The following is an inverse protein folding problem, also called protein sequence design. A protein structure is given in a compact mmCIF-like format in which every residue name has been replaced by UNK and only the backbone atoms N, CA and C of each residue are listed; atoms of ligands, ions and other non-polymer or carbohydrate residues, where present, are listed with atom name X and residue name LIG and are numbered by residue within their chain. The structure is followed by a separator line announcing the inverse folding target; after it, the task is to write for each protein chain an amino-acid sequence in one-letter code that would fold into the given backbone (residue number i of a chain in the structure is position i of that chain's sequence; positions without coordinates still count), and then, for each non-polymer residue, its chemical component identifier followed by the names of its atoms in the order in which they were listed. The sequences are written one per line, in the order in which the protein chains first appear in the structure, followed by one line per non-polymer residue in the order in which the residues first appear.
data_IF_358250247051
#
_entry.id   IF_358250247051
#
_cell.length_a   1.000
_cell.length_b   1.000
_cell.length_c   1.000
_cell.angle_alpha   90.00
_cell.angle_beta   90.00
_cell.angle_gamma   90.00
#
_symmetry.space_group_name_H-M   'P 1'
#
loop_
_entity.id
_entity.type
_entity.pdbx_description
1 polymer ?
#
# COMPACT_ATOMS: atom_id res chain seq x y z
N UNK A 1 8.33 -1.59 -14.30
CA UNK A 1 9.58 -1.06 -13.83
C UNK A 1 10.22 -1.76 -12.30
N UNK A 2 9.12 -1.99 -11.22
CA UNK A 2 9.92 -2.73 -10.35
C UNK A 2 9.56 -3.85 -10.54
N UNK A 3 10.02 -5.16 -10.43
CA UNK A 3 10.20 -6.69 -10.26
C UNK A 3 10.70 -7.05 -9.10
N UNK A 4 9.67 -7.74 -8.48
CA UNK A 4 10.38 -8.83 -7.14
C UNK A 4 9.91 -10.27 -7.71
N UNK A 5 11.06 -10.88 -7.61
CA UNK A 5 11.05 -12.44 -7.85
C UNK A 5 11.26 -13.41 -6.89
N UNK A 6 10.31 -13.89 -6.04
CA UNK A 6 10.92 -14.75 -5.00
C UNK A 6 11.45 -14.29 -3.77
N UNK A 7 11.22 -12.92 -3.44
CA UNK A 7 12.08 -12.30 -2.49
C UNK A 7 11.86 -13.28 -1.11
N UNK A 8 12.86 -13.41 -0.66
CA UNK A 8 13.26 -13.97 0.59
C UNK A 8 14.04 -12.96 1.07
N UNK A 9 13.99 -12.87 2.71
CA UNK A 9 14.36 -12.47 3.92
C UNK A 9 14.55 -12.96 5.27
N UNK A 10 15.82 -13.24 5.97
CA UNK A 10 15.82 -13.92 7.33
C UNK A 10 16.17 -12.80 8.04
N UNK A 11 16.32 -13.19 9.48
CA UNK A 11 17.32 -12.53 10.31
C UNK A 11 17.04 -13.49 11.47
N UNK A 12 18.32 -13.63 11.56
CA UNK A 12 19.00 -14.65 12.67
C UNK A 12 17.90 -16.06 12.80
N UNK A 13 17.88 -16.54 11.55
CA UNK A 13 17.24 -17.89 11.01
C UNK A 13 15.71 -17.50 11.18
N UNK A 14 15.11 -16.75 10.80
CA UNK A 14 13.79 -16.31 11.26
C UNK A 14 13.32 -15.94 9.88
N UNK A 15 12.59 -16.58 9.38
CA UNK A 15 12.24 -15.84 7.78
C UNK A 15 11.02 -14.77 7.92
N UNK A 16 11.02 -13.46 7.37
CA UNK A 16 10.09 -12.38 7.54
C UNK A 16 9.65 -12.15 6.10
N UNK A 17 10.51 -12.60 4.98
CA UNK A 17 9.69 -12.27 3.64
C UNK A 17 10.04 -13.90 3.24
N UNK A 18 8.88 -14.82 2.81
CA UNK A 18 8.65 -15.93 2.27
C UNK A 18 8.72 -16.19 0.99
N UNK A 19 9.27 -15.54 0.05
CA UNK A 19 9.28 -15.44 -1.18
C UNK A 19 8.29 -14.82 -2.02
N UNK A 20 8.46 -13.35 -1.95
CA UNK A 20 7.59 -12.49 -2.43
C UNK A 20 7.71 -12.12 -3.72
N UNK A 21 6.47 -11.90 -4.65
CA UNK A 21 6.80 -11.88 -6.03
C UNK A 21 5.62 -10.96 -6.45
N UNK A 22 6.01 -9.66 -7.08
CA UNK A 22 5.10 -8.59 -8.11
C UNK A 22 5.65 -8.14 -9.23
N UNK A 23 5.06 -7.30 -9.73
CA UNK A 23 5.26 -6.76 -10.76
C UNK A 23 4.33 -5.14 -10.44
N UNK A 24 5.36 -3.81 -10.40
CA UNK A 24 4.85 -2.63 -10.50
C UNK A 24 5.35 -1.80 -12.28
N UNK A 25 4.32 -1.25 -12.02
CA UNK A 25 4.72 -0.66 -13.70
C UNK A 25 4.94 1.07 -13.42
N UNK A 26 5.87 1.77 -14.59
CA UNK A 26 6.60 2.73 -14.71
C UNK A 26 5.12 3.99 -14.16
N UNK A 27 5.02 4.94 -13.04
CA UNK A 27 4.15 5.75 -12.64
C UNK A 27 2.72 5.13 -11.91
N UNK A 28 2.57 3.92 -11.52
CA UNK A 28 2.27 3.17 -10.37
C UNK A 28 2.38 3.83 -9.18
N UNK A 29 0.27 3.77 -8.38
CA UNK A 29 0.92 3.75 -7.24
C UNK A 29 0.50 2.49 -6.74
N UNK A 30 1.63 2.13 -5.86
CA UNK A 30 1.19 0.42 -5.22
C UNK A 30 1.35 0.50 -3.48
N UNK A 31 0.07 -0.02 -3.17
CA UNK A 31 0.06 -0.39 -1.80
C UNK A 31 0.70 -1.41 -1.24
N UNK A 32 1.89 -1.75 -0.11
CA UNK A 32 1.63 -3.08 0.62
C UNK A 32 0.72 -2.95 1.64
N UNK A 33 -0.16 -3.27 2.01
CA UNK A 33 -1.54 -3.75 3.09
C UNK A 33 -0.55 -5.12 3.96
N UNK A 34 -1.11 -4.84 4.82
CA UNK A 34 -0.94 -6.27 5.81
C UNK A 34 -1.22 -6.24 7.22
N UNK A 35 -1.01 -7.04 8.09
CA UNK A 35 -1.17 -6.88 9.50
C UNK A 35 0.74 -6.42 9.96
N UNK A 36 0.81 -5.73 10.79
CA UNK A 36 1.85 -5.18 11.63
C UNK A 36 3.15 -6.94 11.70
N UNK A 37 3.96 -6.96 11.29
CA UNK A 37 4.99 -7.91 11.46
C UNK A 37 4.96 -8.53 10.39
N UNK A 38 4.33 -8.09 9.56
CA UNK A 38 4.36 -9.06 7.94
C UNK A 38 5.18 -9.00 7.14
N UNK A 39 6.25 -8.11 7.33
CA UNK A 39 7.34 -8.03 6.57
C UNK A 39 7.24 -6.62 5.69
N UNK A 40 6.37 -5.27 5.60
CA UNK A 40 6.20 -4.50 4.75
C UNK A 40 7.52 -3.40 4.48
N UNK A 41 7.52 -2.93 5.87
CA UNK A 41 8.80 -2.55 6.19
C UNK A 41 10.32 -3.07 5.58
N UNK A 42 10.81 -4.77 5.64
CA UNK A 42 11.49 -5.31 5.36
C UNK A 42 11.47 -5.14 3.95
N UNK A 43 10.38 -5.13 3.31
CA UNK A 43 10.03 -5.10 1.64
C UNK A 43 10.54 -3.65 1.11
N UNK A 44 10.20 -2.52 1.51
CA UNK A 44 10.74 -1.71 1.30
C UNK A 44 12.03 -1.10 1.38
N UNK A 45 12.46 -1.94 2.53
CA UNK A 45 13.64 -1.88 2.88
C UNK A 45 15.17 -2.03 1.41
N UNK A 46 14.28 -3.51 1.49
CA UNK A 46 15.07 -4.22 0.41
C UNK A 46 14.94 -3.90 -1.03
N UNK A 47 13.76 -2.88 -1.42
CA UNK A 47 13.64 -1.88 -2.74
C UNK A 47 14.64 -0.59 -2.72
N UNK A 48 14.97 -0.48 -1.55
CA UNK A 48 15.75 1.03 -1.04
C UNK A 48 17.40 0.41 -1.39
N UNK A 49 17.45 -0.61 -1.03
CA UNK A 49 19.40 -1.27 -1.10
C UNK A 49 19.36 -1.03 0.46
N UNK A 50 19.13 -0.73 1.60
CA UNK A 50 19.31 -0.43 3.00
C UNK A 50 19.49 -2.03 3.33
N UNK A 51 18.71 -2.88 3.04
CA UNK A 51 18.91 -4.01 3.46
C UNK A 51 19.04 -4.83 2.12
N UNK A 52 19.73 -6.33 2.19
CA UNK A 52 20.14 -7.30 1.01
C UNK A 52 19.08 -8.64 1.22
N UNK A 53 18.29 -9.07 -0.08
CA UNK A 53 17.26 -10.13 0.39
C UNK A 53 18.67 -11.23 0.57
N UNK A 54 17.52 -12.33 1.01
CA UNK A 54 18.43 -14.03 1.39
C UNK A 54 18.42 -14.75 0.13
N UNK A 55 17.52 -14.00 -0.56
CA UNK A 55 16.83 -15.26 -1.61
C UNK A 55 16.16 -14.20 -2.47
N UNK A 56 15.66 -15.03 -3.78
CA UNK A 56 15.31 -14.16 -5.02
C UNK A 56 15.95 -13.32 -5.52
N UNK A 57 15.58 -12.06 -6.18
CA UNK A 57 15.83 -11.36 -6.65
C UNK A 57 15.10 -9.94 -6.78
N UNK A 58 15.62 -8.48 -6.40
CA UNK A 58 14.72 -7.54 -7.22
C UNK A 58 15.61 -6.81 -8.56
N UNK A 59 14.38 -6.69 -9.59
CA UNK A 59 14.60 -5.53 -10.66
C UNK A 59 14.20 -4.70 -10.90
N UNK A 60 15.01 -3.26 -10.98
CA UNK A 60 14.34 -1.82 -11.36
C UNK A 60 15.38 -1.49 -12.76
N UNK A 61 14.09 -1.25 -13.82
CA UNK A 61 14.15 -1.05 -14.97
C UNK A 61 14.77 -2.23 -15.83
N UNK A 62 14.95 -3.84 -15.30
CA UNK A 62 15.58 -4.98 -15.66
C UNK A 62 16.76 -5.18 -15.26
N UNK A 63 17.44 -4.26 -14.31
CA UNK A 63 18.74 -4.31 -13.81
C UNK A 63 18.46 -5.12 -11.81
N UNK A 64 19.12 -6.12 -11.97
CA UNK A 64 19.11 -6.55 -10.92
C UNK A 64 19.84 -5.99 -9.97
N UNK A 65 19.32 -5.19 -8.84
CA UNK A 65 19.59 -4.28 -8.09
C UNK A 65 20.55 -4.68 -6.97
N UNK A 66 20.09 -5.74 -6.75
CA UNK A 66 21.69 -6.46 -5.86
C UNK A 66 22.80 -7.33 -6.41
N UNK A 67 22.86 -7.45 -7.66
CA UNK A 67 23.89 -8.45 -8.21
C UNK A 67 25.11 -7.72 -8.54
N UNK A 68 25.07 -5.88 -8.28
CA UNK A 68 26.45 -4.86 -8.64
C UNK A 68 26.33 -3.82 -7.79
N UNK A 69 27.49 -4.01 -7.28
CA UNK A 69 27.42 -2.65 -6.18
C UNK A 69 27.31 -1.40 -7.03
N UNK A 70 28.00 -1.22 -8.07
CA UNK A 70 28.50 0.07 -9.11
C UNK A 70 26.18 0.42 -9.47
N UNK A 71 25.84 -0.72 -10.28
CA UNK A 71 24.07 -0.36 -10.63
C UNK A 71 23.38 -0.16 -9.33
N UNK A 72 23.95 -0.94 -8.08
CA UNK A 72 22.77 -0.51 -6.78
C UNK A 72 23.14 1.26 -6.58
N UNK A 73 24.19 1.46 -6.80
CA UNK A 73 24.53 3.14 -6.65
C UNK A 73 23.54 4.06 -7.03
N UNK A 74 23.63 3.91 -8.72
CA UNK A 74 23.10 4.67 -10.19
C UNK A 74 21.68 4.03 -9.65
N UNK A 75 21.00 2.79 -9.20
CA UNK A 75 19.71 2.82 -8.96
C UNK A 75 18.95 3.70 -7.90
N UNK A 76 19.80 3.52 -6.66
CA UNK A 76 19.51 3.99 -5.29
C UNK A 76 19.60 5.61 -5.60
N UNK A 77 20.22 6.14 -6.32
CA UNK A 77 20.34 8.14 -6.70
C UNK A 77 18.83 8.28 -7.47
N UNK A 78 18.28 7.37 -8.12
CA UNK A 78 16.91 7.32 -8.39
C UNK A 78 15.68 7.03 -7.39
N UNK A 79 16.23 6.88 -6.64
CA UNK A 79 15.31 6.96 -5.20
C UNK A 79 14.86 7.78 -4.12
N UNK A 80 13.82 7.86 -3.81
CA UNK A 80 13.47 8.29 -2.28
C UNK A 80 13.00 8.00 -1.39
N UNK A 81 12.80 8.18 0.14
CA UNK A 81 12.79 7.08 1.21
C UNK A 81 12.19 8.08 1.93
N UNK A 82 10.58 7.77 2.31
CA UNK A 82 10.16 8.53 3.68
C UNK A 82 9.94 7.41 4.48
N UNK A 83 10.79 7.07 6.11
CA UNK A 83 10.33 6.49 6.79
C UNK A 83 9.04 6.75 7.29
N UNK A 84 8.83 5.53 8.45
CA UNK A 84 7.16 5.84 9.41
C UNK A 84 7.69 7.04 10.60
N UNK A 85 9.11 7.24 11.04
CA UNK A 85 9.19 7.99 11.82
C UNK A 85 9.92 9.23 11.14
N UNK A 86 9.53 10.57 10.59
CA UNK A 86 10.29 11.02 10.15
C UNK A 86 11.49 11.92 11.19
N UNK A 87 12.91 11.31 10.63
CA UNK A 87 14.28 12.08 11.12
C UNK A 87 14.46 13.28 10.18
N UNK A 88 14.47 13.94 11.17
CA UNK A 88 15.06 15.67 10.69
C UNK A 88 16.71 16.30 11.46
N UNK A 89 17.26 16.77 10.76
CA UNK A 89 18.73 16.96 11.20
C UNK A 89 18.04 18.47 12.39
N UNK A 90 19.45 18.35 13.12
CA UNK A 90 18.84 20.18 14.09
C UNK A 90 19.67 20.70 13.28
N UNK A 91 18.99 21.00 12.76
CA UNK A 91 19.12 22.56 11.50
C UNK A 91 17.50 23.16 11.04
N UNK A 92 17.87 24.16 10.50
CA UNK A 92 16.59 24.64 9.61
C UNK A 92 15.90 23.69 8.56
N UNK A 93 14.58 23.76 8.09
CA UNK A 93 13.98 23.34 7.29
C UNK A 93 14.73 23.27 5.76
N UNK A 94 14.80 24.07 5.39
CA UNK A 94 15.60 24.74 4.09
C UNK A 94 16.46 23.86 4.16
N UNK A 95 17.55 23.70 5.34
CA UNK A 95 19.04 22.77 5.37
C UNK A 95 18.30 21.27 5.59
N UNK A 96 17.57 20.89 5.88
CA UNK A 96 16.87 19.54 5.92
C UNK A 96 16.41 18.93 4.84
N UNK A 97 15.79 19.62 3.77
CA UNK A 97 15.45 19.38 2.11
C UNK A 97 17.35 19.32 1.57
N UNK A 98 17.59 20.37 1.81
CA UNK A 98 19.16 20.83 0.14
C UNK A 98 20.00 19.46 0.86
N UNK A 99 19.85 19.14 1.57
CA UNK A 99 21.05 17.95 2.10
C UNK A 99 21.14 16.87 0.78
N UNK A 100 19.99 16.24 0.32
CA UNK A 100 20.01 15.24 -1.39
C UNK A 100 20.62 15.85 -2.62
N UNK A 101 19.92 17.90 -2.50
CA UNK A 101 20.75 18.06 -3.69
C UNK A 101 22.70 18.65 -3.46
N UNK A 102 23.01 18.97 -2.40
CA UNK A 102 24.22 18.93 -2.04
C UNK A 102 25.05 17.86 -2.38
N UNK A 103 24.29 16.67 -2.11
CA UNK A 103 25.27 15.40 -1.94
C UNK A 103 25.18 15.09 -3.65
N UNK A 104 24.74 15.31 -4.34
CA UNK A 104 24.02 15.21 -5.79
C UNK A 104 25.53 16.54 -6.53
N UNK A 105 26.15 17.36 -6.01
CA UNK A 105 26.73 18.57 -6.77
C UNK A 105 26.13 19.74 -6.99
N UNK A 106 24.89 19.93 -6.33
CA UNK A 106 23.89 20.93 -7.07
C UNK A 106 24.61 22.17 -6.47
N UNK A 107 24.39 23.25 -7.29
CA UNK A 107 24.90 24.73 -6.83
C UNK A 107 24.41 25.09 -6.39
N UNK A 108 24.54 26.21 -4.83
CA UNK A 108 24.43 26.57 -4.47
C UNK A 108 22.96 27.34 -4.77
N UNK A 109 23.30 28.25 -5.60
CA UNK A 109 22.30 29.19 -6.62
C UNK A 109 20.75 28.48 -6.74
N UNK A 110 20.87 26.96 -7.50
CA UNK A 110 19.98 26.47 -7.66
C UNK A 110 19.12 25.81 -6.57
N UNK A 111 20.13 25.43 -5.63
CA UNK A 111 19.36 24.85 -4.35
C UNK A 111 18.21 25.63 -3.69
N UNK A 112 18.57 26.79 -3.58
CA UNK A 112 17.17 27.80 -2.83
C UNK A 112 16.38 27.67 -3.40
N UNK A 113 15.99 27.56 -5.05
CA UNK A 113 14.91 27.49 -5.84
C UNK A 113 14.33 26.33 -6.01
N UNK A 114 14.93 25.49 -5.77
CA UNK A 114 14.65 24.14 -5.69
C UNK A 114 13.60 23.66 -4.20
N UNK A 115 14.47 23.87 -2.83
CA UNK A 115 13.89 23.84 -1.82
C UNK A 115 12.83 24.76 -1.45
N UNK A 116 12.22 26.16 -1.95
CA UNK A 116 10.94 27.17 -2.21
C UNK A 116 10.31 26.19 -3.24
N UNK A 117 10.44 25.81 -3.81
CA UNK A 117 8.83 25.35 -4.65
C UNK A 117 8.88 24.00 -4.24
N UNK A 118 9.77 22.71 -3.02
CA UNK A 118 9.58 21.79 -2.86
C UNK A 118 8.72 22.02 -1.10
N UNK A 119 8.89 23.71 -0.75
CA UNK A 119 8.47 23.50 0.30
C UNK A 119 6.63 24.29 0.03
N UNK A 120 6.76 24.87 -1.31
CA UNK A 120 5.20 25.30 -1.78
C UNK A 120 4.57 24.16 -2.42
N UNK A 121 4.92 22.91 -2.42
CA UNK A 121 4.40 22.16 -2.70
C UNK A 121 3.63 21.00 -1.49
N UNK A 122 4.60 20.72 -0.54
CA UNK A 122 3.93 20.74 0.33
C UNK A 122 3.10 21.51 1.31
N UNK A 123 3.26 22.28 0.77
CA UNK A 123 2.15 24.03 1.87
C UNK A 123 2.97 24.52 2.92
N UNK A 124 4.52 24.60 2.96
CA UNK A 124 5.33 24.82 3.91
C UNK A 124 5.82 26.25 3.72
N UNK A 125 5.64 26.85 2.91
CA UNK A 125 5.86 28.08 2.39
C UNK A 125 6.40 29.08 3.37
N UNK A 126 7.76 29.63 3.70
CA UNK A 126 7.84 30.65 4.83
C UNK A 126 8.57 29.97 5.88
N UNK A 127 8.84 28.53 5.66
CA UNK A 127 9.30 27.37 6.54
C UNK A 127 10.99 27.53 6.76
N UNK A 128 11.76 28.00 5.81
CA UNK A 128 12.86 28.14 5.41
C UNK A 128 13.79 27.68 6.46
N UNK A 129 13.39 29.00 7.34
CA UNK A 129 14.53 29.74 8.15
C UNK A 129 13.74 29.03 9.54
N UNK A 130 13.10 27.96 9.78
CA UNK A 130 12.43 27.66 10.87
C UNK A 130 13.31 26.30 11.65
N UNK A 131 13.13 25.77 12.91
CA UNK A 131 14.17 25.01 13.28
C UNK A 131 13.56 23.33 13.15
N UNK A 132 13.59 22.24 12.35
CA UNK A 132 12.90 21.34 11.91
C UNK A 132 12.24 20.89 13.20
N UNK A 133 13.14 20.73 14.66
CA UNK A 133 12.59 19.74 15.61
C UNK A 133 11.35 21.03 16.47
N UNK A 134 11.27 21.92 15.99
CA UNK A 134 10.12 22.74 16.60
C UNK A 134 8.83 22.39 15.52
N UNK A 135 8.88 21.72 14.63
CA UNK A 135 7.62 21.29 13.67
C UNK A 135 7.06 20.62 14.54
N UNK A 136 5.40 20.28 13.96
CA UNK A 136 4.41 19.00 14.45
C UNK A 136 4.99 18.10 13.71
N UNK A 137 3.95 16.98 14.22
CA UNK A 137 4.30 15.55 13.34
C UNK A 137 4.43 15.62 11.88
N UNK A 138 3.23 16.16 11.70
CA UNK A 138 2.33 16.22 10.04
C UNK A 138 3.24 17.19 9.68
N UNK A 139 3.63 18.58 10.13
CA UNK A 139 5.19 19.16 9.29
C UNK A 139 6.13 18.81 9.50
N UNK A 140 6.93 17.67 10.05
CA UNK A 140 7.80 17.27 9.91
C UNK A 140 7.82 16.03 9.16
N UNK A 141 6.85 15.35 9.15
CA UNK A 141 6.25 14.63 7.57
C UNK A 141 6.34 15.07 6.37
N UNK A 142 5.67 16.20 6.60
CA UNK A 142 5.74 17.24 5.07
C UNK A 142 7.62 17.31 4.25
N UNK A 143 8.00 17.89 5.43
CA UNK A 143 9.57 18.06 5.44
C UNK A 143 10.68 16.66 4.92
N UNK A 144 10.52 15.38 5.58
CA UNK A 144 10.49 14.35 4.98
C UNK A 144 10.39 14.39 3.81
N UNK A 145 8.89 14.40 3.28
CA UNK A 145 8.51 14.30 2.17
C UNK A 145 9.13 15.25 0.99
N UNK A 146 8.99 16.32 1.48
CA UNK A 146 9.68 17.62 0.38
C UNK A 146 11.17 17.40 0.39
N UNK A 147 12.04 16.76 1.01
CA UNK A 147 13.34 16.38 1.39
C UNK A 147 13.46 15.27 0.24
N UNK A 148 12.66 13.95 0.50
CA UNK A 148 12.43 12.75 -0.96
C UNK A 148 12.51 13.41 -2.11
N UNK A 149 11.43 14.39 -2.33
CA UNK A 149 11.29 14.76 -3.87
C UNK A 149 11.93 15.55 -4.22
N UNK A 150 12.43 16.26 -3.52
CA UNK A 150 13.25 17.81 -4.03
C UNK A 150 14.71 17.09 -5.07
N UNK A 151 15.07 15.90 -4.76
CA UNK A 151 16.07 15.46 -5.58
C UNK A 151 15.12 14.78 -7.08
N UNK A 152 13.88 15.18 -7.20
CA UNK A 152 13.27 14.70 -8.82
C UNK A 152 13.30 12.88 -8.72
N UNK A 153 12.70 12.45 -8.10
CA UNK A 153 13.07 10.95 -7.76
C UNK A 153 12.07 9.73 -8.55
N UNK A 154 12.59 8.67 -9.22
CA UNK A 154 11.68 8.05 -10.41
C UNK A 154 11.08 7.49 -9.57
N UNK A 155 11.79 7.04 -8.25
CA UNK A 155 10.50 5.91 -7.32
C UNK A 155 10.46 6.65 -5.95
N UNK A 156 9.47 6.77 -5.54
CA UNK A 156 9.50 6.87 -4.24
C UNK A 156 8.44 5.63 -3.14
N UNK A 157 9.85 5.61 -2.20
CA UNK A 157 9.62 4.67 -1.31
C UNK A 157 8.37 5.46 0.04
N UNK A 158 7.95 4.65 0.84
CA UNK A 158 7.42 5.64 1.76
C UNK A 158 6.64 4.37 3.07
N UNK A 159 6.92 4.19 3.99
CA UNK A 159 7.10 3.50 5.12
C UNK A 159 5.96 4.01 5.93
N UNK A 160 4.91 3.71 6.03
CA UNK A 160 4.11 3.96 6.86
C UNK A 160 3.87 5.46 7.35
N UNK A 161 3.52 6.49 6.17
CA UNK A 161 3.87 7.83 5.80
C UNK A 161 3.27 8.41 6.55
N UNK A 162 1.52 8.09 6.96
CA UNK A 162 0.53 8.59 7.91
C UNK A 162 0.51 7.91 9.15
N UNK A 163 1.50 7.26 10.05
CA UNK A 163 1.30 6.84 10.83
C UNK A 163 1.64 7.68 12.19
N UNK A 164 0.30 7.74 13.19
CA UNK A 164 0.49 8.77 14.56
C UNK A 164 0.23 9.96 13.93
N UNK A 165 -0.28 10.49 12.58
CA UNK A 165 -0.59 11.67 12.37
C UNK A 165 -2.43 12.19 12.98
N UNK A 166 -2.51 13.09 13.00
CA UNK A 166 -4.06 13.35 13.14
C UNK A 166 -4.66 13.17 11.71
N UNK A 167 -6.09 13.17 11.60
CA UNK A 167 -6.88 13.63 10.29
C UNK A 167 -6.39 14.10 9.19
N UNK A 168 -6.39 15.56 9.68
CA UNK A 168 -6.27 16.52 8.86
C UNK A 168 -4.66 16.69 8.19
N UNK A 169 -3.77 16.10 8.69
CA UNK A 169 -2.54 15.95 8.24
C UNK A 169 -1.97 14.61 7.41
N UNK A 170 -3.24 13.66 7.79
CA UNK A 170 -2.81 12.21 7.08
C UNK A 170 -3.41 12.91 5.45
N UNK A 171 -4.69 13.81 5.73
CA UNK A 171 -5.29 14.09 4.29
C UNK A 171 -4.44 14.81 3.47
N UNK A 172 -3.79 15.76 3.87
CA UNK A 172 -2.52 16.44 3.36
C UNK A 172 -1.39 15.76 2.77
N UNK A 173 -1.36 14.61 3.47
CA UNK A 173 -0.45 14.04 3.03
C UNK A 173 -0.61 12.65 1.93
N UNK A 174 -2.11 12.27 1.67
CA UNK A 174 -2.73 11.57 0.63
C UNK A 174 -2.76 12.35 -0.82
N UNK A 175 -3.15 13.53 -0.43
CA UNK A 175 -3.54 14.76 -1.36
C UNK A 175 -1.84 15.08 -2.45
N UNK A 176 -0.51 14.72 -1.26
CA UNK A 176 0.35 15.05 -1.88
C UNK A 176 1.62 13.75 -2.60
N UNK A 177 0.59 12.87 -1.94
CA UNK A 177 0.93 11.41 -2.61
C UNK A 177 0.29 11.46 -3.82
N UNK A 178 -0.70 11.73 -4.26
CA UNK A 178 -1.16 11.68 -5.33
C UNK A 178 -1.15 12.75 -6.65
N UNK A 179 -0.63 14.12 -6.27
CA UNK A 179 -0.18 15.14 -6.86
C UNK A 179 1.05 14.76 -7.47
N UNK A 180 2.09 14.43 -6.08
CA UNK A 180 3.20 13.78 -7.11
C UNK A 180 3.41 12.88 -8.00
N UNK A 181 2.68 11.69 -7.90
CA UNK A 181 2.49 10.94 -8.75
C UNK A 181 2.00 10.58 -9.94
N UNK A 182 0.34 11.77 -9.88
CA UNK A 182 0.23 12.68 -11.42
C UNK A 182 1.08 13.53 -12.03
N UNK A 183 1.89 14.61 -11.10
CA UNK A 183 2.22 15.45 -11.99
C UNK A 183 3.74 15.46 -12.32
N UNK A 184 4.60 14.56 -11.53
CA UNK A 184 5.84 14.17 -11.86
C UNK A 184 6.14 12.92 -12.35
N UNK A 185 5.17 11.75 -12.67
CA UNK A 185 4.74 10.49 -13.59
C UNK A 185 5.80 9.68 -12.20
N UNK A 186 6.18 10.02 -11.32
CA UNK A 186 7.10 9.59 -10.35
C UNK A 186 5.98 8.11 -9.26
N UNK A 187 6.52 6.86 -9.86
CA UNK A 187 6.55 5.65 -9.11
C UNK A 187 6.64 5.66 -7.25
N UNK A 188 5.15 5.11 -7.07
CA UNK A 188 5.11 5.19 -5.49
C UNK A 188 5.29 3.85 -4.76
N UNK A 189 5.58 3.65 -4.06
CA UNK A 189 5.23 1.96 -3.14
C UNK A 189 5.26 2.75 -1.90
N UNK A 190 4.17 2.30 -1.18
CA UNK A 190 4.05 2.68 0.19
C UNK A 190 3.29 1.56 1.06
N UNK A 191 3.99 1.73 2.08
CA UNK A 191 3.56 0.37 3.36
C UNK A 191 2.25 1.13 4.28
N UNK A 192 1.06 0.37 4.69
CA UNK A 192 0.52 1.00 5.26
C UNK A 192 -0.37 -0.31 5.75
N UNK A 193 -0.77 -0.02 7.14
CA UNK A 193 -1.68 -1.38 8.22
C UNK A 193 -3.08 -0.14 7.74
N UNK A 194 -3.27 0.90 7.46
CA UNK A 194 -4.40 1.56 6.70
C UNK A 194 -5.28 0.83 5.23
N UNK A 195 -6.50 -0.15 5.79
CA UNK A 195 -6.51 -0.88 4.43
C UNK A 195 -7.09 0.40 3.29
N UNK A 196 -8.04 1.33 4.35
CA UNK A 196 -8.91 2.15 3.49
C UNK A 196 -8.00 3.11 2.75
N UNK A 197 -6.78 3.10 3.67
CA UNK A 197 -5.96 4.35 2.24
C UNK A 197 -4.89 3.69 1.49
N UNK A 198 -4.57 2.49 1.44
CA UNK A 198 -4.61 1.41 0.19
C UNK A 198 -5.51 1.75 -0.48
N UNK A 199 -7.27 1.49 -0.21
CA UNK A 199 -7.88 1.33 -1.33
C UNK A 199 -8.12 2.75 -2.09
N UNK A 200 -7.64 3.82 -1.04
CA UNK A 200 -8.36 5.06 -1.76
C UNK A 200 -7.40 5.93 -3.02
N UNK A 201 -5.54 5.23 -2.16
CA UNK A 201 -4.60 5.94 -2.98
C UNK A 201 -3.96 5.05 -4.47
N UNK A 202 -4.16 3.90 -4.24
CA UNK A 202 -3.74 3.22 -4.70
C UNK A 202 -3.82 2.40 -5.94
N UNK A 203 -2.98 2.03 -7.42
CA UNK A 203 -3.77 1.68 -9.04
C UNK A 203 -3.46 0.00 -8.38
N UNK A 204 -2.51 -0.69 -7.48
CA UNK A 204 -2.72 -1.93 -7.24
C UNK A 204 -2.21 -1.98 -6.10
N UNK A 205 -2.71 -3.15 -4.92
CA UNK A 205 -2.77 -3.54 -4.01
C UNK A 205 -1.92 -4.88 -3.24
N UNK A 206 -0.95 -4.78 -2.85
CA UNK A 206 -0.23 -6.13 -2.46
C UNK A 206 -0.75 -6.35 -1.06
N UNK A 207 -1.35 -7.48 -0.59
CA UNK A 207 -1.52 -7.88 0.68
C UNK A 207 -0.66 -8.65 0.98
N UNK A 208 0.70 -8.47 1.60
CA UNK A 208 1.06 -9.45 2.41
C UNK A 208 1.11 -9.89 3.90
N UNK A 209 0.89 -11.34 4.13
CA UNK A 209 0.24 -11.91 5.08
C UNK A 209 1.77 -13.00 5.65
N UNK A 210 2.35 -13.31 6.32
CA UNK A 210 3.19 -14.37 6.68
C UNK A 210 4.16 -14.70 5.43
N UNK A 211 4.88 -13.38 5.23
CA UNK A 211 6.24 -12.83 4.73
C UNK A 211 6.04 -13.53 3.33
N UNK A 212 4.49 -13.56 2.53
CA UNK A 212 4.04 -13.60 1.56
C UNK A 212 3.16 -12.53 0.86
N UNK A 213 2.89 -11.92 -0.46
CA UNK A 213 1.75 -11.60 -1.10
C UNK A 213 0.46 -12.79 -1.10
N UNK A 214 -0.51 -12.84 -0.05
CA UNK A 214 -1.81 -13.52 -0.42
C UNK A 214 -2.79 -13.07 -1.25
N UNK A 215 -2.23 -11.60 -2.34
CA UNK A 215 -3.35 -11.55 -3.08
C UNK A 215 -2.63 -9.79 -3.58
N UNK A 216 -2.71 -10.17 -5.26
CA UNK A 216 -1.94 -8.42 -6.19
C UNK A 216 -3.24 -8.34 -6.56
N UNK A 217 -4.11 -7.32 -6.42
CA UNK A 217 -4.62 -6.59 -7.66
C UNK A 217 -5.22 -5.15 -7.35
N UNK A 218 -6.37 -5.01 -7.96
CA UNK A 218 -6.84 -3.60 -7.98
C UNK A 218 -7.79 -3.69 -6.83
N UNK A 219 -7.82 -2.59 -6.57
CA UNK A 219 -8.06 -2.29 -5.17
C UNK A 219 -9.81 -2.68 -5.18
N UNK A 220 -10.45 -2.95 -6.40
CA UNK A 220 -11.66 -3.40 -6.35
C UNK A 220 -11.50 -4.34 -6.47
N UNK A 221 -10.72 -5.67 -6.91
CA UNK A 221 -10.25 -6.84 -6.84
C UNK A 221 -10.03 -7.63 -5.37
N UNK A 222 -9.13 -7.09 -4.88
CA UNK A 222 -8.80 -7.33 -3.58
C UNK A 222 -9.86 -6.98 -2.32
N UNK A 223 -11.13 -6.17 -2.69
CA UNK A 223 -11.76 -6.04 -1.52
C UNK A 223 -13.34 -6.34 -1.65
N UNK A 224 -13.41 -6.71 -3.15
CA UNK A 224 -14.57 -7.16 -3.45
C UNK A 224 -14.55 -9.08 -3.94
N UNK A 225 -13.15 -9.20 -4.33
CA UNK A 225 -12.87 -10.55 -4.73
C UNK A 225 -11.69 -11.21 -3.65
N UNK A 226 -12.05 -11.16 -2.55
CA UNK A 226 -10.49 -11.78 -1.91
C UNK A 226 -10.36 -12.96 -2.04
N UNK A 227 -9.06 -13.26 -2.31
CA UNK A 227 -8.43 -14.54 -3.03
C UNK A 227 -8.49 -15.53 -1.97
N UNK A 228 -8.68 -15.29 -0.62
CA UNK A 228 -8.71 -16.58 0.70
C UNK A 228 -9.48 -15.56 1.88
N UNK A 229 -10.37 -16.51 2.62
CA UNK A 229 -11.21 -16.43 3.80
C UNK A 229 -9.76 -15.13 4.95
N UNK A 230 -8.64 -15.65 4.96
CA UNK A 230 -7.20 -14.87 5.73
C UNK A 230 -7.57 -13.77 4.71
N UNK A 231 -7.89 -13.10 3.16
CA UNK A 231 -7.48 -11.68 3.33
C UNK A 231 -8.82 -11.19 2.74
N UNK A 232 -10.36 -11.82 3.14
CA UNK A 232 -11.19 -11.85 3.15
C UNK A 232 -11.83 -11.12 5.00
N UNK A 233 -11.25 -11.71 5.53
CA UNK A 233 -11.28 -11.49 7.29
C UNK A 233 -10.34 -9.90 7.03
N UNK A 234 -8.92 -9.56 6.83
CA UNK A 234 -8.23 -8.54 6.78
C UNK A 234 -8.80 -7.33 6.32
N UNK A 235 -9.37 -7.73 4.91
CA UNK A 235 -10.05 -6.64 4.45
C UNK A 235 -11.41 -6.15 5.08
N UNK A 236 -11.64 -6.70 6.31
CA UNK A 236 -12.79 -6.11 6.79
C UNK A 236 -14.04 -7.21 6.88
N UNK A 237 -14.04 -7.94 5.82
CA UNK A 237 -15.45 -9.33 5.62
C UNK A 237 -15.65 -9.89 7.15
N UNK A 238 -17.01 -9.61 7.55
CA UNK A 238 -17.10 -9.98 9.10
C UNK A 238 -17.85 -11.23 8.47
N UNK A 239 -19.10 -11.35 7.70
CA UNK A 239 -19.91 -12.65 7.51
C UNK A 239 -19.54 -13.55 6.28
N UNK A 240 -18.54 -14.43 6.90
CA UNK A 240 -18.02 -15.41 5.89
C UNK A 240 -18.68 -16.87 6.54
N UNK A 241 -19.37 -17.06 5.58
CA UNK A 241 -20.27 -18.74 5.63
C UNK A 241 -19.91 -19.79 4.87
N UNK A 242 -19.50 -20.41 5.23
CA UNK A 242 -19.01 -21.70 4.54
C UNK A 242 -19.93 -22.21 3.80
N UNK A 243 -20.14 -22.96 2.70
CA UNK A 243 -21.49 -23.68 1.87
C UNK A 243 -21.08 -24.69 0.72
N UNK A 244 -21.89 -25.03 0.11
CA UNK A 244 -21.57 -25.94 -0.67
C UNK A 244 -22.40 -25.89 -2.14
N UNK A 245 -21.65 -25.44 -3.34
CA UNK A 245 -22.27 -25.19 -4.67
C UNK A 245 -23.33 -26.29 -4.29
N UNK A 246 -24.96 -26.16 -5.00
CA UNK A 246 -25.65 -26.37 -5.50
C UNK A 246 -26.40 -26.21 -6.96
N UNK A 247 -26.38 -26.73 -7.66
CA UNK A 247 -27.21 -26.64 -8.86
C UNK A 247 -28.62 -26.22 -9.23
N UNK A 248 -29.18 -25.42 -9.22
CA UNK A 248 -30.37 -24.67 -9.73
C UNK A 248 -30.80 -24.13 -10.92
N UNK A 249 -31.78 -24.95 -11.52
CA UNK A 249 -32.19 -24.46 -12.94
C UNK A 249 -31.24 -23.22 -13.28
N UNK A 250 -30.18 -23.12 -14.12
CA UNK A 250 -29.52 -22.02 -14.29
C UNK A 250 -28.80 -21.09 -13.87
N UNK A 251 -28.89 -21.05 -12.24
CA UNK A 251 -28.73 -20.14 -11.61
C UNK A 251 -27.52 -21.25 -10.65
N UNK A 252 -26.49 -20.81 -9.99
CA UNK A 252 -25.80 -20.78 -9.05
C UNK A 252 -26.13 -20.68 -7.81
N UNK A 253 -26.34 -21.65 -6.83
CA UNK A 253 -26.86 -21.57 -5.50
C UNK A 253 -25.73 -21.97 -4.89
N UNK A 254 -25.58 -21.84 -3.77
CA UNK A 254 -24.31 -22.16 -2.40
C UNK A 254 -25.76 -22.42 -1.30
N UNK A 255 -25.76 -23.83 -0.82
CA UNK A 255 -26.51 -24.27 0.29
C UNK A 255 -25.13 -23.97 1.54
N UNK A 256 -25.35 -23.09 2.64
CA UNK A 256 -24.87 -22.68 3.79
C UNK A 256 -25.89 -23.45 4.90
N UNK A 257 -26.10 -24.76 5.32
CA UNK A 257 -26.25 -25.15 6.43
C UNK A 257 -28.55 -24.94 5.99
N UNK A 258 -28.79 -26.00 5.16
CA UNK A 258 -30.07 -26.11 4.62
C UNK A 258 -30.62 -24.46 3.56
N UNK A 259 -29.78 -23.43 4.25
CA UNK A 259 -30.56 -21.93 3.55
C UNK A 259 -29.84 -21.80 2.31
N UNK A 260 -30.22 -21.82 1.45
CA UNK A 260 -30.11 -21.60 -0.49
C UNK A 260 -29.85 -20.26 -0.22
N UNK A 261 -28.41 -19.90 -0.64
CA UNK A 261 -28.07 -18.01 -1.47
C UNK A 261 -27.69 -18.11 -2.76
N UNK A 262 -28.44 -17.86 -3.84
CA UNK A 262 -27.95 -17.75 -5.09
C UNK A 262 -26.82 -17.06 -5.20
N UNK A 263 -25.75 -17.16 -6.12
CA UNK A 263 -24.75 -16.48 -6.16
C UNK A 263 -25.01 -16.22 -8.18
N UNK A 264 -24.20 -15.37 -8.53
CA UNK A 264 -24.16 -14.88 -9.88
C UNK A 264 -22.67 -15.16 -10.45
N UNK A 265 -21.94 -15.85 -9.51
CA UNK A 265 -20.30 -15.76 -9.51
C UNK A 265 -20.56 -17.85 -10.52
N UNK A 266 -20.13 -18.08 -11.35
CA UNK A 266 -19.95 -18.96 -12.24
C UNK A 266 -18.78 -20.47 -11.30
N UNK A 267 -20.26 -20.98 -10.74
CA UNK A 267 -19.06 -22.05 -9.49
C UNK A 267 -19.35 -23.51 -10.13
N UNK A 268 -18.48 -24.24 -9.40
CA UNK A 268 -18.64 -25.62 -9.67
C UNK A 268 -19.75 -26.42 -8.83
N UNK A 269 -20.53 -27.45 -9.45
CA UNK A 269 -21.76 -28.22 -8.43
C UNK A 269 -20.63 -28.75 -7.50
N UNK A 270 -20.66 -28.88 -6.31
CA UNK A 270 -20.23 -29.75 -5.18
C UNK A 270 -18.97 -29.17 -4.43
N UNK A 271 -18.53 -27.79 -5.28
CA UNK A 271 -17.64 -27.21 -4.68
C UNK A 271 -17.77 -26.69 -3.27
N UNK A 272 -16.67 -26.62 -2.39
CA UNK A 272 -16.75 -26.11 -1.45
C UNK A 272 -16.74 -24.96 -1.50
N UNK A 273 -17.19 -23.69 -0.85
CA UNK A 273 -17.08 -22.18 -0.91
C UNK A 273 -17.09 -21.79 0.37
N UNK A 274 -16.51 -20.31 0.66
CA UNK A 274 -16.84 -19.51 1.03
C UNK A 274 -17.43 -18.29 0.47
N UNK A 275 -18.81 -18.04 1.36
CA UNK A 275 -19.77 -16.44 0.63
C UNK A 275 -18.97 -15.35 1.38
N UNK A 276 -18.90 -14.19 1.03
CA UNK A 276 -18.40 -13.37 1.57
C UNK A 276 -19.22 -12.28 1.42
N UNK A 277 -19.59 -11.99 2.51
CA UNK A 277 -21.15 -10.70 2.71
C UNK A 277 -20.74 -9.35 3.23
N UNK A 278 -20.96 -8.44 2.92
CA UNK A 278 -20.14 -7.12 3.24
C UNK A 278 -21.65 -6.69 4.75
N UNK A 279 -21.55 -6.11 5.67
CA UNK A 279 -22.44 -5.85 6.38
C UNK A 279 -23.64 -4.71 5.91
N UNK A 280 -22.48 -3.96 5.07
CA UNK A 280 -23.80 -2.88 4.17
C UNK A 280 -24.41 -3.30 3.45
N UNK A 281 -23.94 -4.40 2.82
CA UNK A 281 -25.46 -5.38 1.78
C UNK A 281 -26.26 -5.85 2.70
N UNK A 282 -25.97 -6.18 4.03
CA UNK A 282 -27.16 -6.72 4.83
C UNK A 282 -28.27 -5.59 4.89
N UNK A 283 -29.83 -6.53 4.79
CA UNK A 283 -30.80 -5.61 5.21
C UNK A 283 -31.81 -6.21 6.30
N UNK A 284 -31.83 -5.51 7.23
CA UNK A 284 -32.67 -6.52 8.20
C UNK A 284 -33.69 -5.85 8.22
N UNK A 285 -35.17 -6.82 7.57
CA UNK A 285 -36.61 -6.66 7.99
C UNK A 285 -37.34 -7.17 8.94
N UNK A 286 -38.47 -6.55 9.71
CA UNK A 286 -39.26 -7.73 10.26
C UNK A 286 -39.98 -8.98 9.66
N UNK A 287 -40.00 -10.25 10.38
CA UNK A 287 -40.68 -11.12 10.22
C UNK A 287 -41.80 -10.99 9.20
N UNK A 288 -42.46 -11.20 7.92
CA UNK A 288 -43.49 -11.55 7.43
C UNK A 288 -43.26 -9.73 6.23
N UNK A 289 -42.64 -8.98 6.70
CA UNK A 289 -42.39 -7.74 5.28
C UNK A 289 -41.13 -8.01 4.55
N UNK A 290 -40.43 -9.78 4.45
CA UNK A 290 -39.56 -9.87 3.51
C UNK A 290 -40.03 -9.71 2.38
N UNK A 291 -40.15 -8.76 1.36
CA UNK A 291 -40.44 -8.85 -0.37
C UNK A 291 -39.15 -9.51 -0.87
N UNK A 292 -39.24 -11.12 -1.34
CA UNK A 292 -38.78 -11.72 -2.19
C UNK A 292 -38.63 -10.95 -3.51
N UNK A 293 -37.94 -10.04 -3.59
CA UNK A 293 -37.19 -8.72 -4.94
C UNK A 293 -36.60 -9.56 -5.71
N UNK A 294 -36.81 -9.62 -7.17
CA UNK A 294 -36.17 -10.60 -7.96
C UNK A 294 -34.20 -10.10 -7.52
N UNK A 295 -33.49 -11.43 -7.31
CA UNK A 295 -31.90 -11.00 -7.15
C UNK A 295 -31.58 -10.94 -5.97
N UNK A 296 -32.64 -11.02 -4.91
CA UNK A 296 -32.29 -10.89 -4.01
C UNK A 296 -32.19 -12.18 -3.22
N UNK A 297 -31.38 -12.31 -2.23
CA UNK A 297 -31.40 -13.68 -0.92
C UNK A 297 -32.04 -13.05 0.42
N UNK A 298 -33.14 -13.82 0.38
CA UNK A 298 -33.46 -14.01 1.92
C UNK A 298 -33.38 -14.41 2.90
N UNK A 299 -32.58 -14.25 4.23
CA UNK A 299 -32.17 -15.34 5.10
C UNK A 299 -33.45 -15.06 6.37
N UNK A 300 -33.72 -16.54 7.00
CA UNK A 300 -33.89 -16.60 8.08
C UNK A 300 -33.36 -15.99 9.01
N UNK A 301 -33.93 -15.10 9.61
CA UNK A 301 -32.67 -14.67 11.84
C UNK A 301 -33.35 -15.15 12.41
N UNK A 302 -32.49 -15.47 13.49
CA UNK A 302 -32.86 -16.23 14.30
C UNK A 302 -33.25 -14.57 15.36
N UNK A 303 -34.50 -15.49 16.72
CA UNK A 303 -34.79 -14.63 17.73
C UNK A 303 -33.65 -13.91 18.44
#
# INVERSE_FOLDING_TARGET
MIELEGVRKSFDGKEVLAGVSARIERGEIFAVIGPSGSGKSTLLRLIDLLDTPTGGAIRINGVDIHANREESHRVQRMMGMVFQKPAVFNTTVAENIAVGLRFRGIKEAAIKAKVEEALAVVGLAGYEERRARTLSGGEMQRVALARAMVIEPEILLMDEPTANLDPVSVEKIEELVVRINRDLGTTIVFSTHDMYQGQRLAHLIGVLMNGRFAQVGTPREVFTHPASREVARFVGIENIIDGVVVASNGTCAVDAGGVRIRTRSPLTPEELVSLCIRSEDLRVTPAGEATTAPGKNTLPGDR
#
